data_IF_786750786014
#
_entry.id   IF_786750786014
#
_cell.length_a   1.000
_cell.length_b   1.000
_cell.length_c   1.000
_cell.angle_alpha   90.00
_cell.angle_beta   90.00
_cell.angle_gamma   90.00
#
_symmetry.space_group_name_H-M   'P 1'
#
loop_
_entity.id
_entity.type
_entity.pdbx_description
1 polymer ?
#
# COMPACT_ATOMS: atom_id res chain seq x y z
N UNK A 1 16.93 13.34 -19.21
CA UNK A 1 17.25 13.78 -17.49
C UNK A 1 16.01 12.85 -16.57
N UNK A 2 16.68 11.84 -15.84
CA UNK A 2 16.08 10.94 -15.18
C UNK A 2 15.48 11.78 -13.59
N UNK A 3 14.26 11.37 -13.34
CA UNK A 3 13.58 12.21 -12.23
C UNK A 3 14.55 11.59 -10.87
N UNK A 4 15.05 10.02 -10.93
CA UNK A 4 15.43 8.76 -10.00
C UNK A 4 16.21 9.69 -8.96
N UNK A 5 16.85 10.99 -9.06
CA UNK A 5 17.73 11.54 -8.46
C UNK A 5 17.17 12.42 -7.34
N UNK A 6 15.81 12.79 -7.46
CA UNK A 6 15.30 14.02 -6.46
C UNK A 6 14.97 13.04 -5.64
N UNK A 7 15.13 13.77 -3.80
CA UNK A 7 14.78 13.30 -2.37
C UNK A 7 13.45 14.05 -2.23
N UNK A 8 12.25 13.29 -1.72
CA UNK A 8 11.08 14.34 -1.53
C UNK A 8 11.30 14.42 -0.23
N UNK A 9 10.75 16.20 0.27
CA UNK A 9 10.66 15.83 2.16
C UNK A 9 8.98 15.45 2.39
N UNK A 10 9.15 14.80 3.61
CA UNK A 10 7.68 14.83 4.09
C UNK A 10 6.66 15.73 4.19
N UNK A 11 7.35 17.11 4.57
CA UNK A 11 6.58 18.40 4.57
C UNK A 11 5.74 18.56 3.00
N UNK A 12 6.50 18.12 2.21
CA UNK A 12 5.86 18.01 0.32
C UNK A 12 4.87 16.98 -0.16
N UNK A 13 4.43 16.23 1.09
CA UNK A 13 3.79 14.96 -0.01
C UNK A 13 2.51 15.81 -0.06
N UNK A 14 1.83 15.20 -1.03
CA UNK A 14 0.58 15.67 -1.59
C UNK A 14 -0.66 14.24 -1.66
N UNK A 15 -1.32 14.18 -1.31
CA UNK A 15 -2.44 13.12 -1.92
C UNK A 15 -2.84 12.49 -3.44
N UNK A 16 -2.22 11.36 -4.05
CA UNK A 16 -1.89 11.13 -5.08
C UNK A 16 -0.58 11.33 -6.03
N UNK A 17 0.10 11.75 -4.79
CA UNK A 17 2.11 11.59 -5.21
C UNK A 17 2.26 10.25 -5.72
N UNK A 18 2.93 10.15 -6.83
CA UNK A 18 3.75 8.93 -7.32
C UNK A 18 5.06 9.17 -7.74
N UNK A 19 5.87 8.02 -7.19
CA UNK A 19 7.09 8.23 -7.78
C UNK A 19 8.37 8.44 -6.50
N UNK A 20 7.89 9.22 -5.22
CA UNK A 20 8.44 9.59 -4.39
C UNK A 20 9.39 8.90 -3.77
N UNK A 21 10.60 9.03 -3.99
CA UNK A 21 11.93 9.24 -3.15
C UNK A 21 11.88 10.04 -1.94
N UNK A 22 12.43 9.10 -1.20
CA UNK A 22 12.16 9.72 0.41
C UNK A 22 13.61 8.92 1.33
N UNK A 23 14.35 9.96 1.93
CA UNK A 23 15.14 9.11 3.42
C UNK A 23 14.30 9.45 4.64
N UNK A 24 13.68 8.84 5.44
CA UNK A 24 13.12 9.20 6.53
C UNK A 24 13.52 8.11 7.99
N UNK A 25 13.53 7.71 9.11
CA UNK A 25 13.67 7.53 10.56
C UNK A 25 12.52 6.77 10.89
N UNK A 26 12.17 5.42 11.05
CA UNK A 26 11.45 4.91 11.88
C UNK A 26 11.12 5.21 13.67
N UNK A 27 10.20 5.87 14.03
CA UNK A 27 9.77 6.50 15.24
C UNK A 27 9.21 5.56 15.66
N UNK A 28 8.35 5.03 15.43
CA UNK A 28 7.17 3.96 15.48
C UNK A 28 6.35 2.84 15.17
N UNK A 29 5.92 2.00 15.66
CA UNK A 29 5.51 0.47 14.74
C UNK A 29 4.29 0.21 15.78
N UNK A 30 3.09 0.40 15.14
CA UNK A 30 1.70 0.19 15.97
C UNK A 30 1.60 -1.28 15.67
N UNK A 31 0.78 -1.80 16.39
CA UNK A 31 0.13 -3.51 16.65
C UNK A 31 -0.12 -3.59 15.18
N UNK A 32 0.38 -5.17 15.03
CA UNK A 32 -0.35 -5.85 13.18
C UNK A 32 -1.46 -5.80 13.41
N UNK A 33 -2.34 -5.55 12.33
CA UNK A 33 -3.67 -5.78 12.04
C UNK A 33 -3.42 -7.29 10.39
N UNK A 34 -4.33 -8.09 10.94
CA UNK A 34 -4.35 -8.91 10.29
C UNK A 34 -5.61 -8.84 9.12
N UNK A 35 -5.41 -8.77 7.78
CA UNK A 35 -6.38 -8.42 6.77
C UNK A 35 -7.51 -10.26 6.78
N UNK A 36 -8.47 -10.17 5.93
CA UNK A 36 -9.30 -11.81 5.57
C UNK A 36 -8.93 -12.38 5.41
N UNK A 37 -7.78 -11.80 4.47
CA UNK A 37 -6.75 -12.94 3.39
C UNK A 37 -5.42 -13.37 3.74
N UNK A 38 -5.40 -12.82 5.25
CA UNK A 38 -4.23 -13.27 6.05
C UNK A 38 -2.81 -12.58 6.07
N UNK A 39 -2.87 -11.50 5.02
CA UNK A 39 -1.93 -10.84 5.26
C UNK A 39 -1.99 -10.04 6.41
N UNK A 40 -0.65 -9.59 6.57
CA UNK A 40 -0.35 -8.56 8.03
C UNK A 40 0.29 -7.23 7.60
N UNK A 41 -0.54 -6.21 7.83
CA UNK A 41 -0.37 -4.85 7.80
C UNK A 41 0.06 -3.93 9.00
N UNK A 42 0.99 -3.23 9.26
CA UNK A 42 1.51 -2.62 10.09
C UNK A 42 1.63 -1.18 9.50
N UNK A 43 1.18 -0.21 10.65
CA UNK A 43 1.23 1.45 10.32
C UNK A 43 2.41 2.06 11.18
N UNK A 44 3.56 2.55 9.99
CA UNK A 44 4.67 2.82 10.87
C UNK A 44 4.73 4.21 10.72
N UNK A 45 5.00 4.79 12.00
CA UNK A 45 5.21 6.36 12.15
C UNK A 45 6.84 6.61 11.39
N UNK A 46 7.06 7.73 10.67
CA UNK A 46 8.08 7.54 9.92
C UNK A 46 8.48 9.60 10.14
N UNK A 47 9.50 9.74 10.11
CA UNK A 47 10.18 11.39 10.14
C UNK A 47 11.43 11.45 9.37
N UNK A 48 11.55 12.73 8.89
CA UNK A 48 12.73 13.27 8.00
C UNK A 48 12.37 14.93 8.97
N UNK A 49 13.57 15.77 8.79
CA UNK A 49 13.57 16.71 9.14
C UNK A 49 12.55 17.64 9.11
N UNK A 50 11.51 17.59 8.57
CA UNK A 50 10.57 17.96 7.94
C UNK A 50 9.03 18.18 8.43
N UNK A 51 8.91 16.66 9.22
CA UNK A 51 7.66 16.39 9.80
C UNK A 51 7.74 14.89 9.80
N UNK A 52 6.53 14.35 10.19
CA UNK A 52 6.21 13.55 10.12
C UNK A 52 4.91 12.78 9.13
N UNK A 53 4.79 11.23 9.29
CA UNK A 53 3.91 10.79 8.26
C UNK A 53 3.78 9.11 8.81
N UNK A 54 2.45 8.75 8.41
CA UNK A 54 1.81 7.15 8.50
C UNK A 54 2.95 6.64 7.04
N UNK A 55 3.29 5.41 7.62
CA UNK A 55 2.79 4.57 6.28
C UNK A 55 2.50 3.24 6.53
N UNK A 56 2.19 2.24 5.42
CA UNK A 56 1.55 1.09 5.82
C UNK A 56 1.98 0.13 5.13
N UNK A 57 2.98 -0.48 6.23
CA UNK A 57 3.96 -1.65 5.54
C UNK A 57 3.10 -3.61 5.68
N UNK A 58 3.42 -4.05 4.79
CA UNK A 58 2.94 -5.14 4.70
C UNK A 58 3.73 -6.59 5.20
N UNK A 59 3.29 -8.04 5.55
CA UNK A 59 3.61 -9.01 5.49
C UNK A 59 5.22 -8.37 6.36
N UNK A 60 6.18 -9.66 5.68
CA UNK A 60 7.56 -9.57 6.39
C UNK A 60 8.67 -8.18 6.26
N UNK A 61 8.06 -7.59 5.15
CA UNK A 61 8.57 -5.85 5.14
C UNK A 61 8.73 -5.58 6.55
N UNK A 62 7.30 -5.48 6.86
CA UNK A 62 6.52 -4.56 7.97
C UNK A 62 6.85 -5.34 9.82
N UNK A 63 7.51 -6.23 9.79
CA UNK A 63 8.20 -7.19 10.56
C UNK A 63 9.48 -7.43 11.03
N UNK A 64 10.18 -7.17 9.48
CA UNK A 64 11.62 -6.71 9.87
C UNK A 64 11.96 -5.22 10.60
N UNK A 65 11.21 -4.51 10.13
CA UNK A 65 11.58 -3.10 10.92
C UNK A 65 11.14 -2.88 12.17
N UNK A 66 12.41 -2.28 12.64
CA UNK A 66 12.75 -1.39 13.79
C UNK A 66 12.60 -0.23 14.40
N UNK A 67 11.87 0.56 14.95
CA UNK A 67 12.44 1.70 15.52
C UNK A 67 13.64 2.04 15.63
N UNK A 68 14.26 3.51 15.03
CA UNK A 68 15.30 3.68 14.72
C UNK A 68 16.22 3.94 13.60
N UNK A 69 15.41 2.83 12.59
CA UNK A 69 16.16 2.41 11.26
C UNK A 69 15.89 3.66 10.39
N UNK A 70 16.69 3.37 9.57
CA UNK A 70 17.23 4.81 8.70
C UNK A 70 17.15 4.44 7.19
N UNK A 71 15.63 4.39 6.64
CA UNK A 71 15.30 3.83 5.11
C UNK A 71 15.47 4.39 3.95
N UNK A 72 15.69 3.87 3.10
CA UNK A 72 15.66 5.10 1.70
C UNK A 72 14.44 4.09 0.87
N UNK A 73 13.77 5.24 0.72
CA UNK A 73 12.04 4.80 0.77
C UNK A 73 12.62 5.02 -1.48
N UNK A 74 11.93 4.74 -1.97
CA UNK A 74 11.78 5.06 -3.53
C UNK A 74 10.45 4.47 -4.60
N UNK A 75 10.38 5.20 -4.56
CA UNK A 75 9.45 5.05 -6.05
C UNK A 75 7.65 4.99 -5.46
N UNK A 76 7.52 5.03 -4.15
CA UNK A 76 6.44 4.93 -3.37
C UNK A 76 5.45 6.18 -3.89
N UNK A 77 3.74 6.17 -3.18
CA UNK A 77 3.11 6.96 -3.51
C UNK A 77 2.02 7.33 -2.71
N UNK A 78 1.81 8.49 -2.02
CA UNK A 78 0.74 8.86 -0.79
C UNK A 78 -0.56 8.90 -1.50
N UNK A 79 -1.18 8.56 -0.50
CA UNK A 79 -2.64 8.10 -1.09
C UNK A 79 -3.61 8.73 0.66
N UNK A 80 -4.37 9.33 0.56
CA UNK A 80 -5.55 9.62 2.05
C UNK A 80 -6.09 7.72 2.38
N UNK A 81 -6.04 7.40 3.08
CA UNK A 81 -6.63 6.32 3.50
C UNK A 81 -7.38 6.81 5.09
N UNK A 82 -8.76 6.40 5.26
CA UNK A 82 -9.61 7.17 6.60
C UNK A 82 -9.03 8.00 6.85
N UNK A 83 -9.25 9.08 6.22
CA UNK A 83 -8.88 10.71 6.72
C UNK A 83 -7.44 10.75 6.67
N UNK A 84 -6.56 9.99 6.51
CA UNK A 84 -5.21 10.31 6.84
C UNK A 84 -4.18 10.02 5.58
N UNK A 85 -3.43 10.95 5.22
CA UNK A 85 -2.11 11.00 4.31
C UNK A 85 -1.17 9.29 4.98
N UNK A 86 -1.37 8.34 4.08
CA UNK A 86 -0.76 7.81 4.21
C UNK A 86 0.85 7.42 3.17
N UNK A 87 1.43 6.88 3.19
CA UNK A 87 2.62 6.54 1.98
C UNK A 87 2.37 4.55 1.98
N UNK A 88 2.67 4.43 1.04
CA UNK A 88 2.95 2.74 0.17
C UNK A 88 4.24 2.82 -0.69
N UNK A 89 4.18 1.82 -0.47
CA UNK A 89 5.78 1.01 -1.38
C UNK A 89 4.81 0.94 -2.82
N UNK A 90 5.56 1.60 -3.85
CA UNK A 90 4.96 1.43 -5.25
C UNK A 90 5.44 -0.35 -5.64
N UNK A 91 4.28 -0.28 -6.67
CA UNK A 91 4.95 -1.45 -7.42
C UNK A 91 6.19 -2.09 -8.00
N UNK A 92 7.10 -0.98 -8.20
CA UNK A 92 8.50 -0.79 -8.45
C UNK A 92 8.84 -0.61 -7.33
N UNK A 93 8.51 -0.23 -6.17
CA UNK A 93 8.91 0.48 -5.33
C UNK A 93 9.99 -0.18 -4.27
N UNK A 94 11.05 0.57 -3.95
CA UNK A 94 11.92 -0.39 -2.64
C UNK A 94 12.20 0.30 -1.66
N UNK A 95 12.51 -0.55 -0.35
CA UNK A 95 12.40 0.08 1.29
C UNK A 95 13.82 -0.25 1.13
N UNK A 96 14.94 0.25 1.15
CA UNK A 96 16.36 0.03 1.70
C UNK A 96 16.30 0.63 3.12
N UNK A 97 17.19 -0.86 4.15
CA UNK A 97 17.56 -0.05 5.37
C UNK A 97 19.14 0.64 5.06
N UNK A 98 19.54 2.06 5.00
CA UNK A 98 20.65 2.36 5.21
C UNK A 98 21.65 3.27 6.50
N UNK A 99 21.08 2.73 7.78
CA UNK A 99 21.69 2.63 8.80
C UNK A 99 20.51 3.09 10.03
N UNK A 100 21.05 3.31 11.19
CA UNK A 100 19.87 3.67 12.42
C UNK A 100 20.32 4.87 13.04
N UNK A 101 19.39 5.43 14.21
CA UNK A 101 19.21 6.34 15.15
C UNK A 101 20.07 7.52 14.94
N UNK A 102 21.09 7.69 14.30
CA UNK A 102 21.91 8.95 13.99
C UNK A 102 21.21 10.42 12.65
N UNK A 103 20.03 9.92 12.39
CA UNK A 103 19.24 10.63 11.34
C UNK A 103 18.39 11.65 12.02
N UNK A 104 19.25 13.21 11.57
CA UNK A 104 17.95 14.50 12.66
C UNK A 104 16.29 14.48 11.90
N UNK A 105 15.66 14.11 12.89
CA UNK A 105 14.22 14.08 12.35
C UNK A 105 12.83 15.06 13.46
N UNK A 106 12.33 15.48 13.04
CA UNK A 106 10.99 16.49 13.85
C UNK A 106 9.59 15.47 13.78
N UNK A 107 8.93 15.34 14.82
CA UNK A 107 7.85 14.64 14.59
C UNK A 107 6.35 15.87 14.55
N UNK A 108 6.94 16.85 14.20
CA UNK A 108 5.77 17.78 14.38
C UNK A 108 6.13 18.84 12.88
N UNK A 109 5.74 18.93 11.97
CA UNK A 109 3.85 18.78 11.50
C UNK A 109 3.76 17.02 11.63
N UNK A 110 2.85 16.38 11.82
CA UNK A 110 2.38 15.21 11.65
C UNK A 110 1.69 15.22 9.99
N UNK A 111 2.24 14.88 9.03
CA UNK A 111 1.33 14.97 7.64
C UNK A 111 0.19 14.20 7.14
N UNK A 112 0.38 13.22 8.35
CA UNK A 112 -1.13 12.10 8.22
C UNK A 112 -2.44 12.73 8.60
N UNK A 113 -2.19 13.66 9.45
CA UNK A 113 -3.59 14.13 9.69
C UNK A 113 -4.45 15.41 9.21
N UNK A 114 -3.93 15.00 8.26
CA UNK A 114 -4.50 16.10 6.81
C UNK A 114 -5.95 16.64 7.60
N UNK A 115 -5.86 17.90 7.68
CA UNK A 115 -7.04 19.02 8.08
C UNK A 115 -8.13 18.96 7.03
N UNK A 116 -8.94 18.83 7.87
CA UNK A 116 -10.42 18.59 7.10
C UNK A 116 -10.79 19.29 5.50
N UNK A 117 -10.05 20.57 6.09
CA UNK A 117 -9.95 21.98 4.64
C UNK A 117 -9.21 20.88 3.52
N UNK A 118 -7.94 20.55 3.41
CA UNK A 118 -7.16 20.31 2.19
C UNK A 118 -7.85 18.81 1.93
N UNK A 119 -9.04 18.16 2.72
CA UNK A 119 -9.66 17.01 2.08
C UNK A 119 -11.08 17.67 1.14
N UNK A 120 -11.64 18.46 1.51
CA UNK A 120 -12.97 19.10 0.98
C UNK A 120 -12.41 20.13 -0.17
N UNK A 121 -11.26 20.48 -0.31
CA UNK A 121 -10.25 21.20 -1.27
C UNK A 121 -10.09 20.05 -2.56
N UNK A 122 -9.42 19.00 -2.03
CA UNK A 122 -9.30 18.52 -3.09
C UNK A 122 -10.65 17.36 -3.20
N UNK A 123 -11.96 17.75 -2.54
CA UNK A 123 -13.08 16.51 -3.23
C UNK A 123 -13.71 18.02 -4.00
N UNK A 124 -13.80 19.05 -3.64
CA UNK A 124 -13.90 20.27 -4.79
C UNK A 124 -13.27 20.66 -6.04
N UNK A 125 -12.03 19.91 -6.11
CA UNK A 125 -11.45 20.03 -7.54
C UNK A 125 -11.58 19.26 -8.22
N UNK A 126 -11.95 17.49 -7.51
CA UNK A 126 -12.15 16.49 -8.24
C UNK A 126 -13.41 16.96 -8.84
N UNK A 127 -14.70 17.30 -7.81
CA UNK A 127 -15.51 17.68 -8.92
C UNK A 127 -15.62 18.46 -9.76
N UNK A 128 -14.81 19.77 -9.96
CA UNK A 128 -14.55 20.31 -11.00
C UNK A 128 -14.23 20.09 -12.17
N UNK A 129 -13.29 18.93 -12.16
CA UNK A 129 -12.67 18.43 -13.13
C UNK A 129 -13.62 17.75 -13.48
N UNK A 130 -14.61 17.00 -12.99
CA UNK A 130 -15.63 15.98 -13.60
C UNK A 130 -16.68 16.86 -14.25
N UNK A 131 -16.90 18.02 -13.64
CA UNK A 131 -17.36 19.42 -14.36
C UNK A 131 -17.36 19.89 -15.75
N UNK A 132 -16.09 19.74 -16.15
CA UNK A 132 -15.32 20.78 -17.30
C UNK A 132 -15.08 19.39 -18.19
N UNK A 133 -15.28 18.01 -18.07
CA UNK A 133 -15.63 17.45 -19.49
C UNK A 133 -17.44 17.43 -19.93
N UNK A 134 -18.04 18.22 -19.53
CA UNK A 134 -19.50 18.54 -20.10
C UNK A 134 -19.74 19.70 -20.20
N UNK A 135 -18.37 20.77 -20.80
CA UNK A 135 -18.92 21.57 -21.95
C UNK A 135 -19.28 21.17 -23.23
N UNK A 136 -20.79 21.38 -23.06
CA UNK A 136 -21.31 20.73 -24.75
C UNK A 136 -21.00 22.32 -25.59
N UNK A 137 -20.38 21.48 -26.57
CA UNK A 137 -20.02 22.47 -27.88
C UNK A 137 -21.07 22.76 -28.20
N UNK A 138 -21.43 24.23 -28.15
CA UNK A 138 -22.95 24.85 -29.08
C UNK A 138 -23.22 24.24 -29.77
N UNK A 139 -24.29 24.40 -30.47
CA UNK A 139 -24.34 23.54 -32.22
C UNK A 139 -24.10 24.97 -33.18
N UNK A 140 -23.85 24.23 -34.27
CA UNK A 140 -23.60 25.27 -35.09
C UNK A 140 -24.55 26.00 -35.96
N UNK A 141 -24.27 27.13 -36.28
CA UNK A 141 -25.12 28.12 -36.71
C UNK A 141 -25.99 26.98 -38.29
N UNK A 142 -27.25 27.49 -38.63
CA UNK A 142 -27.70 26.96 -39.60
C UNK A 142 -27.16 27.63 -41.20
N UNK A 143 -27.37 26.94 -42.29
CA UNK A 143 -26.34 27.76 -43.57
C UNK A 143 -27.80 28.26 -44.26
N UNK A 144 -27.24 29.23 -45.20
CA UNK A 144 -27.84 30.25 -45.21
C UNK A 144 -28.75 29.39 -46.71
N UNK A 145 -30.11 29.77 -47.22
CA UNK A 145 -30.79 29.83 -47.90
C UNK A 145 -30.56 30.36 -49.03
N UNK A 146 -29.53 29.37 -49.66
CA UNK A 146 -29.91 30.30 -51.30
C UNK A 146 -30.84 29.20 -52.70
N UNK A 147 -32.02 29.75 -53.12
CA UNK A 147 -32.59 29.34 -53.95
C UNK A 147 -31.60 29.60 -55.27
N UNK A 148 -31.34 28.42 -56.44
CA UNK A 148 -31.26 28.06 -57.46
C UNK A 148 -31.39 26.63 -57.84
N UNK A 149 -32.47 26.13 -58.33
CA UNK A 149 -32.92 25.65 -59.50
C UNK A 149 -32.23 24.41 -60.31
N UNK A 150 -32.40 23.32 -60.74
CA UNK A 150 -31.86 22.31 -61.71
C UNK A 150 -30.78 21.43 -61.51
N UNK A 151 -30.46 20.00 -61.44
CA UNK A 151 -31.46 19.15 -62.25
C UNK A 151 -30.63 17.35 -62.21
N UNK A 152 -31.89 16.42 -61.89
CA UNK A 152 -31.60 15.47 -61.88
C UNK A 152 -30.91 14.67 -62.65
N UNK A 153 -30.34 13.60 -62.99
CA UNK A 153 -30.98 12.30 -62.70
C UNK A 153 -30.31 11.22 -61.79
N UNK A 154 -30.51 9.92 -61.56
CA UNK A 154 -30.81 8.66 -61.02
C UNK A 154 -29.59 7.89 -60.82
N UNK A 155 -29.22 6.97 -60.05
CA UNK A 155 -29.44 5.43 -60.19
C UNK A 155 -29.37 5.16 -58.78
N UNK A 156 -29.55 3.50 -58.48
CA UNK A 156 -30.58 3.14 -57.31
C UNK A 156 -29.62 2.20 -56.17
N UNK A 157 -31.04 1.61 -55.36
CA UNK A 157 -30.73 0.82 -54.59
C UNK A 157 -29.68 0.19 -53.58
N UNK A 158 -30.10 0.89 -52.21
CA UNK A 158 -30.42 0.08 -50.85
C UNK A 158 -29.51 -1.03 -51.01
N UNK A 159 -28.54 -1.56 -50.30
CA UNK A 159 -28.51 -2.66 -49.66
C UNK A 159 -28.44 -2.73 -48.21
N UNK A 160 -28.83 -3.50 -47.13
CA UNK A 160 -28.64 -4.39 -46.10
C UNK A 160 -27.53 -4.85 -45.69
N UNK A 161 -26.89 -4.95 -44.44
CA UNK A 161 -26.35 -5.81 -44.05
C UNK A 161 -26.93 -6.38 -43.24
N UNK A 162 -26.95 -8.15 -43.38
CA UNK A 162 -27.43 -9.12 -42.53
C UNK A 162 -26.61 -9.01 -41.68
N UNK A 163 -26.88 -9.87 -40.31
CA UNK A 163 -26.80 -10.26 -39.35
C UNK A 163 -26.08 -11.67 -38.85
N UNK A 164 -24.60 -11.49 -39.22
CA UNK A 164 -23.97 -12.77 -39.30
C UNK A 164 -23.51 -13.37 -37.82
N UNK A 165 -24.20 -14.83 -37.56
CA UNK A 165 -24.08 -15.83 -36.56
C UNK A 165 -22.12 -16.62 -36.81
N UNK A 166 -21.39 -15.55 -36.01
CA UNK A 166 -19.40 -16.50 -35.92
C UNK A 166 -20.43 -17.53 -35.19
N UNK A 167 -19.56 -18.96 -35.89
CA UNK A 167 -19.33 -20.00 -36.02
C UNK A 167 -18.17 -20.18 -35.13
N UNK A 168 -18.19 -20.98 -33.53
CA UNK A 168 -16.81 -21.69 -33.02
C UNK A 168 -16.09 -22.21 -33.57
N UNK A 169 -14.49 -21.96 -34.59
CA UNK A 169 -13.65 -22.83 -34.96
C UNK A 169 -12.74 -21.72 -35.46
N UNK A 170 -11.86 -21.08 -34.23
CA UNK A 170 -10.31 -20.96 -34.20
C UNK A 170 -10.35 -20.30 -32.90
N UNK A 171 -10.10 -20.65 -32.07
CA UNK A 171 -9.87 -20.38 -30.68
C UNK A 171 -8.35 -20.48 -30.40
N UNK A 172 -7.45 -19.91 -30.00
CA UNK A 172 -6.26 -20.53 -29.96
C UNK A 172 -5.71 -20.83 -28.49
N UNK A 173 -6.35 -20.74 -27.43
CA UNK A 173 -6.82 -21.22 -25.99
C UNK A 173 -6.19 -22.72 -25.60
N UNK A 174 -6.85 -23.65 -27.38
CA UNK A 174 -7.42 -25.54 -26.28
C UNK A 174 -6.22 -25.98 -27.63
N UNK A 175 -4.48 -25.37 -27.12
CA UNK A 175 -3.57 -26.36 -26.88
C UNK A 175 -3.05 -26.68 -25.71
N UNK A 176 -2.80 -27.68 -25.52
CA UNK A 176 -2.07 -28.25 -24.82
C UNK A 176 -2.53 -29.39 -23.14
N UNK A 177 -3.41 -30.35 -23.43
CA UNK A 177 -3.61 -31.81 -22.86
C UNK A 177 -2.82 -32.99 -23.65
N UNK A 178 -2.44 -34.10 -23.26
CA UNK A 178 -1.98 -34.91 -23.48
C UNK A 178 0.07 -35.04 -23.11
N UNK A 179 0.61 -36.38 -22.95
CA UNK A 179 0.51 -37.05 -21.55
C UNK A 179 1.69 -37.55 -21.14
N UNK A 180 1.31 -37.64 -19.82
CA UNK A 180 2.04 -38.80 -19.29
C UNK A 180 1.70 -39.30 -17.95
N UNK A 181 1.35 -40.14 -17.29
CA UNK A 181 1.72 -41.13 -16.51
C UNK A 181 2.95 -41.18 -15.43
N UNK A 182 3.19 -40.40 -14.71
CA UNK A 182 4.82 -40.70 -13.63
C UNK A 182 3.55 -40.64 -12.35
N UNK A 183 3.83 -42.16 -12.15
CA UNK A 183 2.92 -42.15 -10.31
C UNK A 183 4.79 -42.05 -9.50
N UNK A 184 4.56 -41.60 -8.84
CA UNK A 184 5.77 -41.33 -7.41
C UNK A 184 5.11 -42.06 -6.20
N UNK A 185 6.00 -43.10 -5.58
CA UNK A 185 5.56 -43.56 -4.81
C UNK A 185 4.77 -43.06 -3.64
N UNK A 186 4.42 -43.82 -2.89
CA UNK A 186 3.80 -43.31 -1.38
C UNK A 186 5.05 -43.33 -0.28
N UNK A 187 4.33 -42.43 1.01
CA UNK A 187 5.44 -42.32 1.50
C UNK A 187 5.75 -43.36 2.83
N UNK A 188 7.43 -43.88 3.03
CA UNK A 188 6.98 -44.81 4.14
C UNK A 188 7.01 -44.58 5.40
N UNK A 189 6.00 -45.27 6.39
CA UNK A 189 5.93 -45.54 7.79
C UNK A 189 6.39 -44.56 8.18
N UNK A 190 6.12 -43.61 9.38
CA UNK A 190 6.84 -43.30 10.62
C UNK A 190 6.52 -44.58 12.44
N UNK A 191 6.56 -45.84 11.51
CA UNK A 191 6.99 -46.33 13.05
C UNK A 191 8.42 -46.26 13.19
N UNK A 192 9.03 -45.40 13.72
CA UNK A 192 10.17 -45.59 14.62
C UNK A 192 10.50 -44.25 15.78
N UNK A 193 9.88 -44.17 16.68
CA UNK A 193 10.46 -43.41 18.22
C UNK A 193 9.57 -43.87 19.21
N UNK A 194 10.31 -44.54 20.06
CA UNK A 194 9.98 -45.25 20.94
C UNK A 194 11.69 -44.70 21.78
N UNK A 195 11.78 -43.53 22.54
CA UNK A 195 12.88 -43.22 23.84
C UNK A 195 11.66 -43.83 24.65
N UNK A 196 12.22 -44.82 25.72
CA UNK A 196 11.76 -45.68 26.76
C UNK A 196 11.82 -44.44 28.24
N UNK A 197 10.78 -44.65 29.09
CA UNK A 197 10.63 -43.94 30.16
C UNK A 197 11.94 -44.69 30.90
N UNK A 198 12.46 -43.60 31.63
CA UNK A 198 13.32 -43.73 32.76
C UNK A 198 12.90 -43.04 33.92
N UNK A 199 12.23 -42.61 34.68
CA UNK A 199 12.01 -42.08 36.14
C UNK A 199 12.83 -41.91 36.37
N UNK A 200 13.65 -41.17 37.43
CA UNK A 200 14.09 -41.05 38.76
C UNK A 200 13.51 -39.57 39.68
N UNK A 201 14.14 -39.70 40.60
CA UNK A 201 12.92 -39.20 41.93
C UNK A 201 14.16 -38.06 42.01
N UNK A 202 13.42 -36.50 43.18
CA UNK A 202 13.32 -35.96 43.72
C UNK A 202 14.59 -35.20 43.76
N UNK A 203 14.81 -33.76 43.99
CA UNK A 203 14.71 -33.01 45.04
C UNK A 203 14.52 -31.55 45.28
N UNK A 204 13.33 -30.83 45.99
CA UNK A 204 13.47 -30.01 45.86
C UNK A 204 14.45 -29.37 47.64
N UNK A 205 15.13 -28.52 47.41
CA UNK A 205 14.03 -27.14 48.70
C UNK A 205 14.97 -25.96 48.03
N UNK A 206 13.68 -25.16 48.47
CA UNK A 206 13.81 -23.46 49.71
C UNK A 206 15.09 -22.70 49.20
N UNK A 207 14.26 -21.22 49.04
CA UNK A 207 14.96 -20.14 49.69
C UNK A 207 14.40 -19.00 49.49
N UNK A 208 13.61 -18.18 49.98
CA UNK A 208 12.53 -16.80 50.08
C UNK A 208 13.83 -15.88 50.78
N UNK A 209 13.74 -14.91 49.91
CA UNK A 209 14.49 -13.66 50.55
C UNK A 209 13.41 -12.39 50.45
N UNK A 210 13.04 -12.53 51.61
CA UNK A 210 12.09 -11.40 52.53
C UNK A 210 12.73 -9.85 52.24
N UNK A 211 12.46 -9.23 51.26
CA UNK A 211 12.86 -7.76 51.17
C UNK A 211 12.00 -6.98 52.35
N UNK A 212 12.42 -6.55 53.14
CA UNK A 212 12.51 -5.51 53.94
C UNK A 212 12.19 -4.10 53.44
N UNK A 213 11.18 -3.24 53.83
CA UNK A 213 10.84 -1.72 53.39
C UNK A 213 11.38 -1.47 54.22
N UNK A 214 11.95 0.06 53.69
CA UNK A 214 12.87 0.78 55.19
C UNK A 214 12.00 1.87 56.07
N UNK A 215 12.09 1.65 57.35
CA UNK A 215 11.43 2.26 57.75
C UNK A 215 12.10 3.83 58.11
N UNK A 216 11.06 5.01 58.36
CA UNK A 216 11.04 6.24 58.40
C UNK A 216 11.89 6.70 59.57
N UNK A 217 12.83 6.62 59.88
CA UNK A 217 13.13 7.52 61.41
C UNK A 217 12.76 9.01 61.62
N UNK A 218 12.02 9.36 62.04
CA UNK A 218 11.20 10.67 62.44
C UNK A 218 12.19 11.03 63.86
N UNK A 219 13.03 11.91 63.65
CA UNK A 219 14.28 13.13 64.39
C UNK A 219 13.66 14.04 65.19
N UNK A 220 13.63 13.49 66.61
CA UNK A 220 13.08 14.52 67.82
C UNK A 220 14.31 14.56 68.34
N UNK A 221 15.17 15.82 69.18
CA UNK A 221 15.40 16.04 70.29
C UNK A 221 16.27 17.61 70.18
N UNK A 222 16.12 18.50 71.07
CA UNK A 222 16.99 18.50 71.93
C UNK A 222 16.63 18.70 73.75
#
# INVERSE_FOLDING_TARGET
>A
MSEDGKICLIKDLKPGCKNLNLVFIVIDISKPTKTKDGHEIRTVRVADKSGSVNMSVWDDCGSQMQCGDIIRFSKGYAQVWKNQLTLYVGRIGAMEKIGEFCMLFSELPNVSDINQEFIQQNKQLLEKKAGEANQTVPPPPPPPSNDAVKTSPSLPARFTPQRTVVTEKNDPRLLKRQNSDVKLPLPSDPRQRLPQTVNTVSTTPVLSSSIKQPQLNVSRDP
#
